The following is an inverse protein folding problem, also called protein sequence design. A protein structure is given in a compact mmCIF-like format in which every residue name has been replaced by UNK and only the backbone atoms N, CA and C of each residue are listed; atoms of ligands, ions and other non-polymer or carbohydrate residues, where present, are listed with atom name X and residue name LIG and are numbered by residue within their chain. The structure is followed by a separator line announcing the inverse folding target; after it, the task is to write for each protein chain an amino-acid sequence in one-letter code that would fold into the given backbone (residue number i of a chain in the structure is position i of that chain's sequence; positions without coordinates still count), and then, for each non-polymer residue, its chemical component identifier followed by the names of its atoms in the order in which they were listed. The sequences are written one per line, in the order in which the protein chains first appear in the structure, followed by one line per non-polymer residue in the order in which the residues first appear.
data_IF_582962722235
#
_entry.id   IF_582962722235
#
_cell.length_a   1.000
_cell.length_b   1.000
_cell.length_c   1.000
_cell.angle_alpha   90.00
_cell.angle_beta   90.00
_cell.angle_gamma   90.00
#
_symmetry.space_group_name_H-M   'P 1'
#
loop_
_entity.id
_entity.type
_entity.pdbx_description
1 polymer ?
#
# COMPACT_ATOMS: atom_id res chain seq x y z
N UNK A 1 -2.60 55.58 1.86
CA UNK A 1 -2.46 54.36 2.31
C UNK A 1 -2.15 53.54 0.81
N UNK A 2 -0.98 53.37 0.75
CA UNK A 2 -0.61 52.28 -0.78
C UNK A 2 -0.71 51.14 0.26
N UNK A 3 -1.09 49.93 -0.94
CA UNK A 3 -1.59 48.62 -0.54
C UNK A 3 -0.55 48.56 -1.08
N UNK A 4 0.18 47.51 -0.34
CA UNK A 4 2.00 47.11 -0.56
C UNK A 4 1.20 45.85 -1.17
N UNK A 5 0.65 45.57 -2.80
CA UNK A 5 0.76 44.59 -3.27
C UNK A 5 2.09 43.23 -2.67
N UNK A 6 2.18 42.71 -1.87
CA UNK A 6 3.12 41.82 -1.48
C UNK A 6 3.65 40.96 -2.81
N UNK A 7 4.43 41.20 -3.41
CA UNK A 7 5.40 40.10 -4.43
C UNK A 7 5.09 38.80 -4.25
N UNK A 8 4.10 38.78 -4.94
CA UNK A 8 3.48 36.94 -5.17
C UNK A 8 4.37 35.73 -4.52
N UNK A 9 5.49 35.83 -3.47
CA UNK A 9 6.27 34.90 -3.32
C UNK A 9 4.84 33.62 -2.82
N UNK A 10 4.82 32.61 -3.25
CA UNK A 10 4.41 31.52 -2.65
C UNK A 10 4.95 30.71 -1.57
N UNK A 11 4.66 29.68 -0.82
CA UNK A 11 4.97 28.66 0.22
C UNK A 11 6.26 28.03 -0.85
N UNK A 12 5.84 27.44 -1.75
CA UNK A 12 6.90 26.79 -3.01
C UNK A 12 8.37 27.45 -3.08
N UNK A 13 8.11 28.82 -2.57
CA UNK A 13 9.35 29.55 -2.94
C UNK A 13 10.80 29.71 -1.77
N UNK A 14 9.58 28.99 -0.85
CA UNK A 14 10.56 29.14 0.42
C UNK A 14 11.68 28.09 0.98
N UNK A 15 12.94 28.17 1.98
CA UNK A 15 13.62 27.52 1.84
C UNK A 15 13.27 26.32 2.49
N UNK A 16 12.13 26.09 3.67
CA UNK A 16 11.55 25.19 4.61
C UNK A 16 10.81 24.21 3.43
N UNK A 17 9.97 24.84 2.13
CA UNK A 17 9.57 24.04 1.31
C UNK A 17 10.09 23.77 0.61
N UNK A 18 11.56 23.80 0.14
CA UNK A 18 12.77 23.45 -0.05
C UNK A 18 12.98 22.03 0.66
N UNK A 19 13.52 22.40 1.62
CA UNK A 19 13.38 20.97 2.77
C UNK A 19 12.93 20.13 2.49
N UNK A 20 11.33 20.53 2.77
CA UNK A 20 10.35 19.56 3.04
C UNK A 20 10.25 18.95 1.66
N UNK A 21 10.14 19.55 0.67
CA UNK A 21 10.68 18.54 -0.56
C UNK A 21 11.11 18.08 -1.16
N UNK A 22 12.54 18.18 -0.68
CA UNK A 22 13.50 16.69 -0.63
C UNK A 22 13.18 15.71 0.25
N UNK A 23 12.40 16.12 1.54
CA UNK A 23 12.47 14.85 2.23
C UNK A 23 11.31 13.66 1.81
N UNK A 24 10.42 14.96 1.12
CA UNK A 24 8.95 14.26 0.96
C UNK A 24 8.84 13.51 -0.38
N UNK A 25 9.64 13.89 -1.67
CA UNK A 25 9.87 12.97 -2.77
C UNK A 25 10.52 11.55 -2.74
N UNK A 26 11.30 11.21 -1.58
CA UNK A 26 11.21 10.17 -1.09
C UNK A 26 10.23 9.28 -0.91
N UNK A 27 9.22 9.34 -0.79
CA UNK A 27 8.20 8.67 -0.59
C UNK A 27 7.46 8.73 -1.93
N UNK A 28 7.59 9.46 -2.71
CA UNK A 28 7.18 9.49 -4.20
C UNK A 28 7.93 8.47 -4.99
N UNK A 29 9.27 8.41 -4.88
CA UNK A 29 10.56 7.49 -5.36
C UNK A 29 10.23 6.09 -4.94
N UNK A 30 9.80 6.01 -3.35
CA UNK A 30 9.53 4.93 -3.10
C UNK A 30 8.74 3.94 -3.89
N UNK A 31 6.92 4.70 -3.98
CA UNK A 31 5.94 4.71 -4.48
C UNK A 31 6.56 3.99 -5.90
N UNK A 32 7.23 5.18 -6.81
CA UNK A 32 7.36 4.87 -8.20
C UNK A 32 8.54 3.66 -8.04
N UNK A 33 9.30 3.03 -7.58
CA UNK A 33 10.12 2.35 -7.34
C UNK A 33 9.54 0.92 -7.21
N UNK A 34 8.41 1.21 -6.40
CA UNK A 34 7.80 -0.09 -6.12
C UNK A 34 6.88 -0.63 -6.95
N UNK A 35 6.58 0.68 -7.35
CA UNK A 35 5.51 0.12 -8.86
C UNK A 35 6.31 -0.13 -10.25
N UNK A 36 7.36 0.47 -10.05
CA UNK A 36 8.06 -0.17 -11.22
C UNK A 36 8.52 -1.57 -11.51
N UNK A 37 8.64 -1.63 -10.21
CA UNK A 37 9.34 -3.43 -9.58
C UNK A 37 8.49 -4.43 -9.63
N UNK A 38 7.16 -3.95 -9.71
CA UNK A 38 5.87 -5.08 -9.99
C UNK A 38 5.51 -5.03 -11.84
N UNK A 39 5.99 -3.88 -12.20
CA UNK A 39 5.34 -4.02 -13.59
C UNK A 39 6.43 -4.84 -14.47
N UNK A 40 7.88 -4.12 -14.08
CA UNK A 40 8.93 -4.89 -14.86
C UNK A 40 9.74 -6.52 -14.68
N UNK A 41 9.13 -6.94 -13.71
CA UNK A 41 9.31 -8.07 -13.30
C UNK A 41 8.73 -8.97 -13.47
N UNK A 42 7.30 -8.77 -14.13
CA UNK A 42 6.25 -9.17 -14.11
C UNK A 42 5.14 -10.08 -13.42
N UNK A 43 5.72 -9.35 -11.65
CA UNK A 43 4.84 -10.06 -10.41
C UNK A 43 3.22 -9.41 -10.38
N UNK A 44 2.72 -10.14 -11.16
CA UNK A 44 1.29 -10.17 -11.63
C UNK A 44 -0.03 -10.92 -10.76
N UNK A 45 -0.18 -10.30 -9.69
CA UNK A 45 -0.98 -11.21 -8.96
C UNK A 45 -2.66 -11.29 -9.88
N UNK A 46 -3.00 -12.59 -9.70
CA UNK A 46 -4.91 -12.73 -10.70
C UNK A 46 -5.37 -12.97 -9.63
N UNK A 47 -6.60 -12.43 -9.89
CA UNK A 47 -7.79 -13.41 -9.34
C UNK A 47 -8.26 -14.37 -9.79
N UNK A 48 -9.00 -14.84 -9.23
CA UNK A 48 -9.87 -16.05 -9.95
C UNK A 48 -11.32 -15.55 -9.44
N UNK A 49 -12.36 -15.11 -10.22
CA UNK A 49 -13.86 -15.45 -10.01
C UNK A 49 -14.35 -16.77 -10.68
N UNK A 50 -15.24 -16.95 -10.17
CA UNK A 50 -15.74 -18.35 -10.52
C UNK A 50 -15.64 -18.46 -12.23
N UNK A 51 -15.33 -17.84 -13.17
CA UNK A 51 -15.54 -18.45 -14.20
C UNK A 51 -14.54 -16.77 -14.88
N UNK A 52 -13.70 -16.08 -14.68
CA UNK A 52 -12.74 -15.13 -15.03
C UNK A 52 -11.60 -15.05 -14.50
N UNK A 53 -10.48 -14.98 -14.93
CA UNK A 53 -9.12 -14.59 -14.19
C UNK A 53 -9.07 -12.87 -14.36
N UNK A 54 -8.85 -12.51 -13.33
CA UNK A 54 -9.00 -10.74 -13.02
C UNK A 54 -7.10 -10.36 -12.97
N UNK A 55 -6.88 -9.60 -13.25
CA UNK A 55 -5.47 -9.03 -12.97
C UNK A 55 -5.22 -7.71 -11.54
N UNK A 56 -4.62 -8.19 -11.08
CA UNK A 56 -4.53 -6.70 -9.70
C UNK A 56 -2.89 -6.22 -10.24
N UNK A 57 -3.39 -4.80 -11.03
CA UNK A 57 -2.81 -3.61 -11.95
C UNK A 57 -2.53 -3.31 -10.85
N UNK A 58 -0.65 -2.14 -11.27
CA UNK A 58 -0.72 -1.02 -9.98
C UNK A 58 -0.68 -0.02 -10.12
N UNK A 59 -2.53 -0.35 -11.12
CA UNK A 59 -3.32 1.21 -11.15
C UNK A 59 -3.55 1.92 -9.89
N UNK A 60 -3.51 1.24 -8.62
CA UNK A 60 -3.73 1.84 -6.83
C UNK A 60 -2.52 2.82 -6.54
N UNK A 61 -1.03 1.87 -7.02
CA UNK A 61 -0.28 2.07 -6.79
C UNK A 61 0.17 3.89 -7.48
N UNK A 62 -0.23 3.79 -8.92
CA UNK A 62 -0.07 4.98 -9.81
C UNK A 62 -0.69 6.10 -9.30
N UNK A 63 -2.10 5.49 -9.14
CA UNK A 63 -2.91 6.90 -8.20
C UNK A 63 -2.58 7.08 -7.24
N UNK A 64 -1.94 6.41 -6.31
CA UNK A 64 -1.49 6.85 -5.05
C UNK A 64 -0.19 7.56 -5.75
N UNK A 65 0.70 7.49 -6.42
CA UNK A 65 1.49 8.50 -6.62
C UNK A 65 1.43 9.78 -6.77
N UNK A 66 0.05 9.66 -7.48
CA UNK A 66 -0.72 11.12 -8.09
C UNK A 66 -1.33 12.07 -7.03
N UNK A 67 -1.77 11.26 -6.04
CA UNK A 67 -1.98 11.53 -4.86
C UNK A 67 -1.02 12.50 -3.84
N UNK A 68 0.50 11.66 -3.75
CA UNK A 68 1.65 12.56 -3.40
C UNK A 68 1.78 13.39 -3.78
N UNK A 69 2.19 13.69 -5.28
CA UNK A 69 2.30 14.63 -6.17
C UNK A 69 1.40 15.94 -5.62
N UNK A 70 -0.05 15.63 -6.55
CA UNK A 70 -1.24 17.05 -5.43
C UNK A 70 -0.56 16.95 -3.85
N UNK A 71 -0.71 16.46 -2.66
CA UNK A 71 -0.48 16.83 -1.62
C UNK A 71 0.67 17.54 -1.35
N UNK A 72 1.74 17.53 -2.09
CA UNK A 72 3.05 18.19 -2.79
C UNK A 72 2.50 19.49 -3.18
N UNK A 73 1.83 19.91 -4.36
CA UNK A 73 1.31 20.87 -4.46
C UNK A 73 0.04 21.94 -4.07
N UNK A 74 -0.31 21.06 -3.04
CA UNK A 74 -1.43 21.88 -2.17
C UNK A 74 -0.54 22.55 -1.11
N UNK A 75 0.56 21.40 -0.23
CA UNK A 75 1.43 22.27 0.40
C UNK A 75 2.38 23.43 -0.65
N UNK A 76 2.88 23.58 -1.39
CA UNK A 76 3.57 24.94 -2.06
C UNK A 76 2.45 26.20 -2.13
N UNK A 77 0.92 26.32 -2.01
CA UNK A 77 0.32 27.25 -2.13
C UNK A 77 -0.53 27.37 -0.84
N UNK A 78 0.29 26.40 0.30
CA UNK A 78 -0.72 26.91 1.43
C UNK A 78 -2.24 26.11 1.74
N UNK A 79 -2.33 25.35 1.18
CA UNK A 79 -3.47 24.54 1.20
C UNK A 79 -3.20 23.15 1.93
N UNK A 80 -3.02 23.52 3.29
CA UNK A 80 -2.74 22.22 4.32
C UNK A 80 -3.87 21.32 4.44
N UNK A 81 -5.26 22.08 4.75
CA UNK A 81 -6.42 21.12 4.42
C UNK A 81 -6.59 19.87 3.60
N UNK A 82 -6.28 20.66 2.55
CA UNK A 82 -6.51 19.89 1.33
C UNK A 82 -5.42 18.53 1.35
N UNK A 83 -4.49 19.22 1.67
CA UNK A 83 -2.86 18.12 1.61
C UNK A 83 -3.44 17.15 2.83
N UNK A 84 -4.07 17.69 3.41
CA UNK A 84 -4.39 16.45 4.48
C UNK A 84 -5.41 15.02 3.63
N UNK A 85 -6.79 15.91 3.68
CA UNK A 85 -7.29 15.20 2.91
C UNK A 85 -7.44 14.19 1.71
N UNK A 86 -5.96 14.63 1.17
CA UNK A 86 -5.35 13.98 0.02
C UNK A 86 -4.88 13.08 0.89
N UNK A 87 -3.84 13.30 1.80
CA UNK A 87 -3.77 12.02 2.93
C UNK A 87 -4.46 10.94 3.15
N UNK A 88 -5.27 11.31 3.69
CA UNK A 88 -6.72 10.38 3.93
C UNK A 88 -7.08 9.60 2.83
N UNK A 89 -7.34 10.15 1.80
CA UNK A 89 -7.11 9.14 -0.14
C UNK A 89 -5.90 8.52 0.50
N UNK A 90 -5.14 8.72 0.14
CA UNK A 90 -3.32 8.00 -0.36
C UNK A 90 -3.57 6.81 0.78
N UNK A 91 -4.06 6.89 2.53
CA UNK A 91 -3.65 5.91 3.32
C UNK A 91 -5.10 5.00 2.38
N UNK A 92 -6.16 5.44 2.24
CA UNK A 92 -7.36 4.78 1.88
C UNK A 92 -6.74 3.60 0.42
N UNK A 93 -6.57 3.84 -0.35
CA UNK A 93 -6.15 3.42 -1.53
C UNK A 93 -4.72 2.19 -1.32
N UNK A 94 -4.11 3.09 -0.85
CA UNK A 94 -2.27 2.14 -0.09
C UNK A 94 -3.11 0.52 0.65
N UNK A 95 -4.23 1.08 1.97
CA UNK A 95 -4.15 0.08 2.23
C UNK A 95 -5.87 -0.72 1.98
N UNK A 96 -6.36 0.13 0.47
CA UNK A 96 -7.28 -1.14 -0.35
C UNK A 96 -6.38 -1.99 -1.03
N UNK A 97 -5.39 -1.48 -1.55
CA UNK A 97 -4.40 -2.21 -2.35
C UNK A 97 -4.02 -3.66 -1.70
N UNK A 98 -3.31 -3.94 -0.12
CA UNK A 98 -3.31 -4.85 0.43
C UNK A 98 -4.53 -5.54 0.78
N UNK A 99 -5.65 -5.26 0.82
CA UNK A 99 -6.49 -6.50 1.34
C UNK A 99 -7.36 -6.70 -0.06
N UNK A 100 -6.61 -6.06 -1.33
CA UNK A 100 -7.45 -7.07 -2.29
C UNK A 100 -5.80 -8.28 -2.69
N UNK A 101 -4.99 -7.69 -2.08
CA UNK A 101 -3.57 -8.63 -2.67
C UNK A 101 -3.86 -10.05 -1.21
N UNK A 102 -5.00 -9.64 -0.29
CA UNK A 102 -4.67 -10.53 0.58
C UNK A 102 -5.88 -11.32 0.39
N UNK A 103 -6.82 -10.74 0.14
CA UNK A 103 -7.63 -11.76 -0.37
C UNK A 103 -7.71 -11.90 -1.17
N UNK A 104 -6.93 -12.00 -2.60
CA UNK A 104 -6.50 -12.52 -3.88
C UNK A 104 -5.60 -13.73 -3.16
N UNK A 105 -4.77 -13.55 -2.39
CA UNK A 105 -4.25 -14.42 -2.13
C UNK A 105 -4.66 -15.76 -1.18
N UNK A 106 -5.90 -15.64 -0.34
CA UNK A 106 -6.40 -16.74 0.29
C UNK A 106 -7.46 -16.96 -0.62
N UNK A 107 -8.19 -17.49 -1.90
CA UNK A 107 -8.67 -17.55 -2.32
C UNK A 107 -7.90 -19.20 -2.83
N UNK A 108 -9.26 -19.84 -3.09
CA UNK A 108 -9.13 -21.40 -3.38
C UNK A 108 -9.50 -20.86 -4.57
N UNK A 109 -8.87 -21.29 -6.04
CA UNK A 109 -9.35 -20.65 -7.28
C UNK A 109 -10.50 -22.11 -7.66
N UNK A 110 -9.91 -23.39 -7.37
CA UNK A 110 -10.04 -24.47 -8.29
C UNK A 110 -10.65 -25.49 -6.17
N UNK A 111 -11.36 -26.46 -7.12
CA UNK A 111 -11.71 -27.35 -6.39
C UNK A 111 -10.73 -28.36 -5.49
N UNK A 112 -10.69 -28.89 -4.12
CA UNK A 112 -9.46 -28.90 -3.67
C UNK A 112 -9.40 -30.83 -3.98
N UNK A 113 -10.46 -31.49 -4.21
CA UNK A 113 -10.35 -32.87 -4.49
C UNK A 113 -10.10 -33.06 -5.85
N UNK A 114 -9.91 -32.04 -6.77
CA UNK A 114 -9.19 -32.09 -8.76
C UNK A 114 -7.63 -31.58 -8.06
N UNK A 115 -7.53 -31.30 -7.33
CA UNK A 115 -6.00 -31.04 -6.61
C UNK A 115 -5.06 -32.26 -6.09
N UNK A 116 -5.83 -33.09 -5.31
CA UNK A 116 -5.35 -33.82 -4.60
C UNK A 116 -4.46 -35.29 -5.71
N UNK A 117 -4.96 -35.13 -6.18
CA UNK A 117 -4.58 -36.32 -7.86
C UNK A 117 -3.56 -35.96 -8.65
N UNK A 118 -3.02 -34.46 -8.46
CA UNK A 118 -1.70 -33.89 -9.12
C UNK A 118 -1.13 -34.85 -9.57
N UNK A 119 -0.23 -35.36 -10.42
CA UNK A 119 1.18 -36.35 -10.55
C UNK A 119 1.48 -35.75 -11.68
N UNK A 120 2.99 -35.17 -11.20
CA UNK A 120 3.96 -34.25 -12.07
C UNK A 120 4.86 -34.74 -12.81
N UNK A 121 4.28 -36.17 -12.51
CA UNK A 121 5.37 -37.39 -13.72
C UNK A 121 4.76 -37.54 -15.13
N UNK A 122 3.41 -36.70 -15.70
CA UNK A 122 3.21 -37.52 -16.81
C UNK A 122 2.40 -35.58 -17.45
N UNK A 123 3.34 -35.16 -17.90
CA UNK A 123 3.23 -34.09 -18.77
C UNK A 123 1.97 -33.72 -19.48
N UNK A 124 1.33 -35.21 -20.19
CA UNK A 124 0.14 -35.04 -20.99
C UNK A 124 -1.36 -35.25 -19.95
N UNK A 125 -0.99 -36.30 -18.79
CA UNK A 125 -1.87 -36.35 -17.93
C UNK A 125 -2.39 -35.00 -17.22
N UNK A 126 -0.85 -34.12 -16.66
CA UNK A 126 -1.32 -33.02 -16.16
C UNK A 126 -2.09 -31.95 -17.06
N UNK A 127 -2.08 -31.80 -18.27
CA UNK A 127 -2.34 -31.10 -19.14
C UNK A 127 -3.90 -31.23 -19.07
N UNK A 128 -4.38 -32.51 -18.92
CA UNK A 128 -5.78 -33.26 -19.10
C UNK A 128 -6.42 -32.95 -18.00
N UNK A 129 -5.65 -32.96 -16.40
CA UNK A 129 -5.79 -32.67 -15.59
C UNK A 129 -6.10 -31.47 -15.30
N UNK A 130 -5.13 -30.17 -15.36
CA UNK A 130 -5.51 -29.34 -15.65
C UNK A 130 -6.58 -28.48 -16.25
N UNK A 131 -6.90 -28.72 -17.83
CA UNK A 131 -7.83 -28.41 -18.70
C UNK A 131 -9.30 -29.28 -17.81
N UNK A 132 -9.40 -30.12 -17.01
CA UNK A 132 -10.93 -30.81 -16.39
C UNK A 132 -10.84 -29.95 -15.40
N UNK A 133 -10.10 -29.30 -14.60
CA UNK A 133 -10.21 -28.56 -13.07
C UNK A 133 -11.62 -27.86 -12.96
N UNK A 134 -12.39 -28.05 -12.15
CA UNK A 134 -13.45 -27.29 -11.94
C UNK A 134 -12.95 -26.04 -10.97
N UNK A 135 -13.44 -24.91 -11.23
CA UNK A 135 -13.40 -23.39 -10.74
C UNK A 135 -14.59 -23.76 -9.18
N UNK A 136 -14.10 -22.97 -8.65
CA UNK A 136 -14.19 -22.94 -6.92
C UNK A 136 -15.60 -21.91 -7.38
N UNK A 137 -16.71 -21.95 -7.09
CA UNK A 137 -17.94 -21.19 -7.83
C UNK A 137 -18.51 -20.55 -6.23
N UNK A 138 -17.79 -21.17 -4.98
CA UNK A 138 -18.56 -20.63 -3.56
C UNK A 138 -17.59 -19.34 -3.41
N UNK A 139 -17.54 -18.29 -3.67
CA UNK A 139 -17.27 -16.77 -3.46
C UNK A 139 -17.45 -16.19 -2.15
N UNK A 140 -16.52 -15.96 -0.99
CA UNK A 140 -16.91 -15.42 0.02
C UNK A 140 -17.56 -13.59 -0.01
N UNK A 141 -18.21 -13.31 0.58
CA UNK A 141 -18.48 -12.17 0.35
C UNK A 141 -17.41 -10.66 0.50
N UNK A 142 -16.49 -11.26 0.79
CA UNK A 142 -14.68 -10.23 0.56
C UNK A 142 -14.61 -10.92 -1.06
N UNK A 143 -14.20 -11.75 -1.31
CA UNK A 143 -14.10 -12.00 -2.87
C UNK A 143 -15.15 -11.72 -4.11
N UNK A 144 -16.05 -11.58 -3.36
CA UNK A 144 -17.82 -10.99 -4.46
C UNK A 144 -17.51 -9.23 -4.50
N UNK A 145 -17.11 -8.69 -3.35
CA UNK A 145 -16.29 -7.26 -3.11
C UNK A 145 -15.22 -6.46 -4.40
N UNK A 146 -14.17 -7.59 -3.78
CA UNK A 146 -12.92 -7.62 -4.68
C UNK A 146 -12.88 -7.92 -6.07
N UNK A 147 -13.75 -9.07 -6.72
CA UNK A 147 -14.13 -9.53 -8.00
C UNK A 147 -15.10 -7.68 -8.49
N UNK A 148 -16.18 -6.99 -7.59
CA UNK A 148 -16.42 -6.31 -8.47
C UNK A 148 -15.65 -5.11 -8.72
N UNK A 149 -14.72 -5.00 -7.25
CA UNK A 149 -13.87 -3.60 -7.84
C UNK A 149 -12.91 -3.96 -8.97
N UNK A 150 -12.64 -4.99 -9.22
CA UNK A 150 -11.68 -5.25 -10.38
C UNK A 150 -12.85 -5.35 -11.75
N UNK A 151 -14.08 -5.38 -11.81
CA UNK A 151 -14.71 -5.48 -12.93
C UNK A 151 -15.62 -4.39 -12.82
N UNK A 152 -15.16 -3.39 -12.23
CA UNK A 152 -15.78 -1.82 -12.02
C UNK A 152 -17.65 -2.11 -12.12
N UNK A 153 -17.78 -3.17 -11.67
CA UNK A 153 -19.35 -3.37 -11.28
C UNK A 153 -19.59 -3.17 -9.69
N UNK A 154 -19.15 -2.17 -8.74
CA UNK A 154 -19.64 -2.36 -7.69
C UNK A 154 -20.48 -1.68 -6.85
N UNK A 155 -21.17 -0.54 -7.55
CA UNK A 155 -22.44 -0.23 -8.08
C UNK A 155 -23.73 -1.07 -8.17
N UNK A 156 -23.58 -2.29 -8.57
CA UNK A 156 -24.45 -3.28 -8.62
C UNK A 156 -24.42 -4.68 -7.56
N UNK A 157 -23.32 -4.00 -6.54
CA UNK A 157 -23.33 -5.14 -5.47
C UNK A 157 -24.55 -4.32 -4.25
N UNK A 158 -25.46 -5.68 -3.73
CA UNK A 158 -26.07 -5.52 -2.53
C UNK A 158 -25.34 -4.54 -1.16
N UNK A 159 -25.53 -3.79 -0.31
CA UNK A 159 -25.32 -2.78 0.24
C UNK A 159 -24.16 -3.37 1.02
N UNK A 160 -24.71 -4.42 1.56
CA UNK A 160 -23.95 -5.43 3.01
C UNK A 160 -22.54 -5.77 2.19
N UNK A 161 -22.25 -5.98 1.23
CA UNK A 161 -21.13 -7.07 0.13
C UNK A 161 -20.83 -5.41 0.01
N UNK A 162 -21.07 -4.20 -0.43
CA UNK A 162 -20.15 -3.20 -0.99
C UNK A 162 -20.10 -2.50 0.46
N UNK A 163 -20.31 -2.94 1.14
CA UNK A 163 -19.84 -2.48 2.77
C UNK A 163 -18.24 -3.04 3.01
N UNK A 164 -18.27 -4.40 2.44
CA UNK A 164 -16.54 -4.80 2.40
C UNK A 164 -15.20 -4.28 1.59
N UNK A 165 -15.80 -2.94 0.91
CA UNK A 165 -15.02 -2.25 0.11
C UNK A 165 -15.17 -0.21 1.23
N UNK A 166 -15.01 -1.07 2.76
CA UNK A 166 -15.07 0.22 3.11
C UNK A 166 -13.57 -0.30 4.38
N UNK A 167 -12.67 1.13 4.72
CA UNK A 167 -11.81 0.75 5.21
C UNK A 167 -11.42 0.40 6.46
N UNK A 168 -12.38 -0.04 7.40
CA UNK A 168 -12.93 -0.61 8.35
C UNK A 168 -12.91 -1.98 8.54
N UNK A 169 -13.24 -2.39 7.11
CA UNK A 169 -13.33 -3.81 6.73
C UNK A 169 -11.74 -4.22 6.70
N UNK A 170 -11.60 -3.65 5.78
CA UNK A 170 -10.06 -4.20 5.17
C UNK A 170 -9.13 -4.43 6.44
N UNK A 171 -9.10 -3.07 7.31
CA UNK A 171 -8.25 -3.29 8.35
C UNK A 171 -8.87 -4.25 9.72
N UNK A 172 -10.00 -4.92 9.51
CA UNK A 172 -10.79 -6.00 9.85
C UNK A 172 -10.32 -7.46 9.39
N UNK A 173 -10.10 -7.18 8.07
CA UNK A 173 -9.67 -8.43 7.12
C UNK A 173 -7.85 -8.74 7.31
N UNK A 174 -7.73 -8.02 7.16
CA UNK A 174 -6.21 -8.06 7.38
C UNK A 174 -5.56 -8.67 8.88
N UNK A 175 -6.38 -8.12 9.92
CA UNK A 175 -5.63 -8.73 11.37
C UNK A 175 -6.31 -9.87 11.52
N UNK A 176 -7.29 -10.55 10.79
CA UNK A 176 -6.94 -12.32 10.63
C UNK A 176 -5.67 -12.44 10.61
N UNK A 177 -4.88 -11.80 9.66
CA UNK A 177 -3.00 -12.30 10.07
C UNK A 177 -2.83 -12.43 10.97
N UNK A 178 -2.25 -13.68 11.89
CA UNK A 178 -1.30 -13.35 12.93
C UNK A 178 -0.40 -12.13 12.91
N UNK A 179 0.29 -12.59 12.82
CA UNK A 179 1.78 -11.39 12.04
C UNK A 179 1.48 -9.80 12.27
N UNK A 180 0.12 -9.82 11.72
CA UNK A 180 -0.49 -8.85 11.29
C UNK A 180 -1.26 -7.91 12.92
N UNK A 181 -1.52 -8.91 13.00
CA UNK A 181 -2.25 -8.61 14.49
C UNK A 181 -1.18 -8.55 15.85
N UNK A 182 -0.16 -9.35 15.86
CA UNK A 182 0.76 -9.38 16.71
C UNK A 182 1.50 -7.93 16.63
N UNK A 183 2.15 -7.59 15.71
CA UNK A 183 2.82 -6.12 15.09
C UNK A 183 1.72 -4.69 15.51
N UNK A 184 0.46 -4.60 14.91
CA UNK A 184 -0.31 -3.93 15.52
C UNK A 184 -0.63 -3.99 17.03
N UNK A 185 -0.70 -5.27 17.93
CA UNK A 185 -0.61 -4.62 19.39
C UNK A 185 0.74 -4.18 19.59
N UNK A 186 1.48 -5.07 19.40
CA UNK A 186 3.06 -5.39 20.46
C UNK A 186 3.56 -3.88 20.40
N UNK A 187 3.49 -3.43 18.97
CA UNK A 187 4.21 -1.90 18.85
C UNK A 187 3.31 -0.91 18.84
N UNK A 188 2.23 -0.97 19.30
CA UNK A 188 1.23 0.28 19.38
C UNK A 188 0.45 1.00 18.54
N UNK A 189 0.82 0.46 17.06
CA UNK A 189 1.22 0.75 15.46
C UNK A 189 -1.15 1.39 15.61
N UNK A 190 -1.85 0.30 16.11
CA UNK A 190 -3.19 0.63 15.96
C UNK A 190 -3.89 1.52 16.92
N UNK A 191 -2.89 2.29 17.73
CA UNK A 191 -3.44 3.77 18.68
C UNK A 191 -2.58 4.63 18.04
N UNK A 192 -1.72 4.61 17.27
CA UNK A 192 -1.08 5.72 16.30
C UNK A 192 -2.25 6.11 15.40
N UNK A 193 -2.42 4.77 14.46
CA UNK A 193 -3.02 4.34 13.38
C UNK A 193 -4.60 5.08 13.84
N UNK A 194 -5.47 4.79 14.61
CA UNK A 194 -6.75 5.51 15.04
C UNK A 194 -6.74 6.58 15.40
N UNK A 195 -5.50 7.62 16.10
CA UNK A 195 -5.12 8.76 15.94
C UNK A 195 -5.19 9.59 14.77
N UNK A 196 -4.14 9.15 13.82
CA UNK A 196 -3.99 9.36 12.57
C UNK A 196 -5.66 9.71 11.78
N UNK A 197 -5.87 8.18 12.12
CA UNK A 197 -7.31 8.44 11.59
C UNK A 197 -8.18 9.55 11.37
N UNK A 198 -8.87 9.72 12.81
CA UNK A 198 -9.00 10.63 13.49
C UNK A 198 -9.00 12.17 13.32
N UNK A 199 -7.55 12.39 12.98
CA UNK A 199 -7.49 13.61 12.75
C UNK A 199 -7.83 14.05 11.56
N UNK A 200 -7.58 12.92 10.44
CA UNK A 200 -7.73 12.88 8.82
C UNK A 200 -9.12 13.43 8.31
N UNK A 201 -9.92 12.38 8.94
CA UNK A 201 -11.41 12.31 9.35
C UNK A 201 -12.13 14.39 9.38
N UNK A 202 -11.21 14.60 10.42
CA UNK A 202 -12.01 16.06 11.01
C UNK A 202 -11.52 17.18 10.08
N UNK A 203 -10.71 16.92 9.41
CA UNK A 203 -10.03 17.63 7.75
C UNK A 203 -11.52 17.15 6.35
N UNK A 204 -11.33 16.04 6.48
CA UNK A 204 -12.12 15.78 5.49
C UNK A 204 -14.10 16.56 5.41
N UNK A 205 -14.10 16.03 6.99
CA UNK A 205 -15.72 16.52 7.68
C UNK A 205 -15.42 18.32 8.18
N UNK A 206 -14.39 18.98 7.72
CA UNK A 206 -14.43 20.48 8.30
C UNK A 206 -15.01 20.73 9.56
N UNK A 207 -14.68 19.55 10.47
CA UNK A 207 -15.07 19.38 11.60
C UNK A 207 -14.29 20.57 12.72
N UNK A 208 -14.44 21.91 12.62
CA UNK A 208 -14.16 23.27 13.23
C UNK A 208 -13.37 23.88 12.24
N UNK A 209 -13.68 25.48 12.47
CA UNK A 209 -12.94 26.79 11.98
C UNK A 209 -11.34 26.35 11.68
N UNK A 210 -11.09 26.08 12.52
CA UNK A 210 -9.52 25.67 12.40
C UNK A 210 -8.95 24.65 11.21
N UNK A 211 -9.94 23.48 10.77
CA UNK A 211 -9.63 22.95 10.10
C UNK A 211 -9.89 23.75 8.42
N UNK A 212 -10.62 24.57 8.38
CA UNK A 212 -10.69 25.20 7.61
C UNK A 212 -9.53 26.38 7.59
N UNK A 213 -9.36 26.70 8.14
CA UNK A 213 -8.54 28.08 8.40
C UNK A 213 -7.08 27.09 7.86
N UNK A 214 -6.48 26.12 8.52
CA UNK A 214 -5.06 25.65 7.65
C UNK A 214 -4.80 25.43 5.66
N UNK A 215 -6.39 26.31 4.89
CA UNK A 215 -6.16 26.39 3.65
C UNK A 215 -5.45 27.94 3.94
N UNK A 216 -5.69 28.82 4.61
CA UNK A 216 -4.99 29.65 4.48
C UNK A 216 -3.81 30.52 5.19
N UNK A 217 -3.19 29.68 4.95
CA UNK A 217 -1.34 29.19 5.53
C UNK A 217 -0.78 29.92 3.99
N UNK A 218 -0.16 31.12 4.71
CA UNK A 218 0.76 32.27 4.36
C UNK A 218 2.70 31.81 4.37
N UNK A 219 2.94 32.39 3.78
CA UNK A 219 5.01 32.24 3.64
C UNK A 219 5.32 32.91 4.71
N UNK A 220 4.19 33.99 5.60
CA UNK A 220 4.91 34.86 6.84
C UNK A 220 4.52 33.78 7.92
N UNK A 221 3.58 32.78 8.03
CA UNK A 221 2.61 31.97 9.03
C UNK A 221 3.99 31.61 9.46
N UNK A 222 3.67 31.99 11.08
CA UNK A 222 4.53 31.14 11.76
C UNK A 222 4.63 29.81 12.17
N UNK A 223 5.39 29.02 12.10
CA UNK A 223 5.10 27.46 12.26
C UNK A 223 5.25 27.28 11.11
N UNK A 224 5.04 27.61 10.07
CA UNK A 224 5.23 26.83 8.75
C UNK A 224 6.32 25.42 8.16
N UNK A 225 7.39 25.57 9.23
CA UNK A 225 8.00 24.77 9.25
C UNK A 225 7.26 23.18 9.94
N UNK A 226 6.43 23.31 10.82
CA UNK A 226 5.51 22.76 11.44
C UNK A 226 4.59 22.16 10.97
N UNK A 227 3.73 22.71 10.04
CA UNK A 227 2.86 22.10 8.82
C UNK A 227 3.52 21.13 7.94
N UNK A 228 4.19 21.61 7.09
CA UNK A 228 5.19 20.84 6.56
C UNK A 228 5.40 19.31 7.14
N UNK A 229 6.22 19.67 8.42
CA UNK A 229 6.90 18.31 9.16
C UNK A 229 6.24 17.57 9.56
N UNK A 230 4.63 18.12 9.77
CA UNK A 230 3.33 17.30 10.33
C UNK A 230 2.70 16.54 8.99
N UNK A 231 2.63 17.02 7.80
CA UNK A 231 2.29 16.58 6.26
C UNK A 231 3.40 15.44 5.96
N UNK A 232 4.99 15.51 6.33
CA UNK A 232 5.72 14.40 5.81
C UNK A 232 5.63 13.54 6.47
N UNK A 233 5.77 13.86 8.33
CA UNK A 233 5.48 12.56 9.42
C UNK A 233 3.90 11.80 8.53
N UNK A 234 2.94 12.35 8.46
CA UNK A 234 2.07 11.53 8.07
C UNK A 234 2.06 10.48 7.19
N UNK A 235 2.50 11.29 6.25
CA UNK A 235 2.83 10.64 4.65
C UNK A 235 3.67 9.50 4.92
N UNK A 236 4.99 9.63 5.51
CA UNK A 236 5.54 8.67 5.28
C UNK A 236 5.45 7.58 6.31
N UNK A 237 4.62 7.88 7.54
CA UNK A 237 4.09 6.90 8.55
C UNK A 237 3.03 5.91 7.36
N UNK A 238 2.22 6.45 7.01
CA UNK A 238 1.55 5.48 6.02
C UNK A 238 1.85 4.83 4.69
N UNK A 239 2.96 5.34 4.51
CA UNK A 239 3.74 4.43 3.12
C UNK A 239 4.75 3.00 4.42
N UNK A 240 5.20 3.93 4.77
CA UNK A 240 6.32 2.79 6.21
C UNK A 240 5.35 1.48 6.56
N UNK A 241 3.49 2.15 7.27
CA UNK A 241 2.83 0.88 7.25
C UNK A 241 2.14 0.01 6.23
N UNK A 242 2.15 0.94 5.17
CA UNK A 242 1.99 0.18 4.03
C UNK A 242 2.81 -1.01 3.64
N UNK A 243 4.19 -0.47 3.45
CA UNK A 243 5.33 -1.57 3.34
C UNK A 243 5.07 -3.02 4.38
N UNK A 244 4.83 -2.12 5.82
CA UNK A 244 5.15 -3.33 6.72
C UNK A 244 3.87 -4.43 6.54
N UNK A 245 2.69 -4.07 6.09
CA UNK A 245 1.52 -4.65 5.60
C UNK A 245 1.94 -5.63 4.17
N UNK A 246 2.69 -5.09 3.15
CA UNK A 246 3.01 -5.97 2.18
C UNK A 246 3.94 -7.04 2.53
N UNK A 247 5.10 -6.25 3.34
CA UNK A 247 5.97 -7.68 3.71
C UNK A 247 4.82 -8.54 4.39
N UNK A 248 3.90 -9.06 5.27
CA UNK A 248 3.60 -9.45 5.73
C UNK A 248 2.45 -10.50 5.10
N UNK A 249 1.98 -9.43 3.64
CA UNK A 249 0.85 -10.28 2.94
C UNK A 249 1.39 -10.94 1.39
N UNK A 250 2.09 -10.27 0.89
CA UNK A 250 2.78 -10.45 -0.43
C UNK A 250 4.40 -10.18 -0.16
N UNK A 251 5.14 -11.09 -0.68
CA UNK A 251 6.70 -11.19 -0.24
C UNK A 251 7.52 -10.98 -1.74
N UNK A 252 6.50 -12.05 -2.84
CA UNK A 252 6.72 -11.72 -3.42
C UNK A 252 7.00 -10.55 -4.58
N UNK A 253 6.01 -9.53 -3.98
CA UNK A 253 6.03 -8.18 -4.47
C UNK A 253 7.28 -7.55 -3.99
N UNK A 254 7.80 -8.14 -3.14
CA UNK A 254 9.07 -7.00 -2.44
C UNK A 254 10.02 -7.84 -2.80
N UNK A 255 10.32 -8.52 -3.02
CA UNK A 255 11.93 -9.47 -3.02
C UNK A 255 12.79 -9.23 -4.78
N UNK A 256 14.02 -9.25 -4.54
CA UNK A 256 14.46 -8.81 -5.50
C UNK A 256 14.86 -10.10 -6.26
N UNK A 257 15.01 -9.83 -7.85
CA UNK A 257 14.60 -10.07 -8.75
C UNK A 257 15.35 -11.52 -9.28
N UNK A 258 16.69 -11.44 -8.74
CA UNK A 258 17.60 -12.61 -8.74
C UNK A 258 17.63 -14.45 -8.74
N UNK A 259 16.55 -14.56 -7.51
CA UNK A 259 16.32 -15.84 -7.27
C UNK A 259 14.96 -16.47 -8.24
N UNK A 260 13.86 -15.19 -8.15
CA UNK A 260 12.83 -15.10 -8.97
C UNK A 260 12.93 -15.59 -10.63
N UNK A 261 14.06 -15.04 -10.95
CA UNK A 261 14.41 -14.75 -12.47
C UNK A 261 14.42 -16.30 -12.49
N UNK A 262 15.66 -17.13 -12.28
CA UNK A 262 16.12 -18.41 -12.16
C UNK A 262 14.81 -19.46 -12.33
N UNK A 263 13.62 -19.08 -11.28
CA UNK A 263 12.66 -19.62 -10.97
C UNK A 263 11.81 -19.58 -12.06
N UNK A 264 11.83 -19.07 -12.35
CA UNK A 264 10.78 -18.26 -13.71
C UNK A 264 11.64 -18.88 -14.77
N UNK A 265 12.85 -18.89 -15.15
CA UNK A 265 13.01 -19.85 -16.30
C UNK A 265 13.18 -21.47 -16.15
N UNK A 266 12.82 -21.71 -15.21
CA UNK A 266 13.11 -22.93 -14.72
C UNK A 266 14.58 -23.84 -14.48
N UNK A 267 14.96 -23.28 -14.03
CA UNK A 267 16.29 -23.33 -13.78
C UNK A 267 16.70 -23.36 -12.11
N UNK A 268 17.50 -23.96 -11.23
CA UNK A 268 17.68 -24.06 -10.11
C UNK A 268 18.88 -22.81 -10.25
N UNK A 269 18.49 -21.80 -8.75
CA UNK A 269 19.23 -21.08 -8.48
C UNK A 269 20.56 -21.22 -7.96
N UNK A 270 21.58 -20.63 -7.83
CA UNK A 270 23.06 -21.00 -7.59
C UNK A 270 22.66 -21.18 -5.86
N UNK A 271 23.87 -21.86 -5.68
CA UNK A 271 23.68 -21.79 -3.73
C UNK A 271 23.90 -21.13 -3.21
N UNK A 272 24.46 -20.39 -3.89
CA UNK A 272 24.77 -18.75 -2.76
C UNK A 272 23.41 -17.58 -2.80
N UNK A 273 22.71 -18.09 -3.96
CA UNK A 273 21.39 -17.34 -4.47
C UNK A 273 20.50 -17.16 -3.48
N UNK A 274 20.22 -15.92 -2.64
CA UNK A 274 19.38 -16.08 -1.25
C UNK A 274 18.16 -15.37 -1.52
N UNK A 275 16.85 -15.79 -1.06
CA UNK A 275 15.50 -14.73 -1.16
C UNK A 275 16.28 -13.41 -0.39
N UNK A 276 16.09 -12.63 -1.09
CA UNK A 276 16.33 -11.33 -0.47
C UNK A 276 14.90 -10.22 -0.17
N UNK A 277 14.87 -9.01 -0.08
CA UNK A 277 14.59 -8.19 -0.24
C UNK A 277 14.84 -7.18 -1.09
N UNK A 278 14.71 -6.74 -2.39
CA UNK A 278 14.89 -5.30 -3.25
C UNK A 278 15.54 -4.54 -2.58
N UNK A 279 16.76 -3.52 -2.84
CA UNK A 279 17.39 -3.36 -2.19
C UNK A 279 17.01 -2.02 -2.20
N UNK A 280 16.38 -1.25 -2.96
CA UNK A 280 15.52 -0.39 -2.50
C UNK A 280 14.33 0.22 -1.30
N UNK A 281 13.93 -1.07 -1.29
CA UNK A 281 12.74 -1.75 0.02
C UNK A 281 14.12 -1.95 1.22
N UNK A 282 15.00 -2.50 1.02
CA UNK A 282 15.98 -2.35 2.36
C UNK A 282 16.19 -1.04 2.90
N UNK A 283 16.96 -0.13 1.68
CA UNK A 283 17.30 1.21 2.17
C UNK A 283 16.03 2.22 2.77
N UNK A 284 14.78 1.71 2.37
CA UNK A 284 13.49 2.27 3.08
C UNK A 284 13.46 1.89 4.10
N UNK A 285 13.27 0.62 4.63
CA UNK A 285 13.29 0.39 5.78
C UNK A 285 14.14 0.49 6.55
N UNK A 286 15.55 0.35 6.38
CA UNK A 286 16.65 1.14 7.33
C UNK A 286 16.70 2.45 7.53
N UNK A 287 16.03 3.35 6.25
CA UNK A 287 16.08 4.89 6.84
C UNK A 287 14.75 5.18 7.31
N UNK A 288 13.94 5.12 6.89
CA UNK A 288 12.33 5.71 7.60
C UNK A 288 11.59 4.26 8.25
N UNK A 289 11.80 3.25 7.95
CA UNK A 289 10.86 2.44 8.75
C UNK A 289 11.55 2.28 10.30
N UNK A 290 12.66 2.40 10.42
CA UNK A 290 13.56 2.57 12.03
C UNK A 290 13.39 3.59 12.56
N UNK A 291 12.74 4.86 11.45
CA UNK A 291 12.82 6.16 12.23
C UNK A 291 11.23 6.21 13.26
N UNK A 292 10.33 5.33 12.71
CA UNK A 292 9.02 5.36 13.29
C UNK A 292 9.17 4.63 14.28
N UNK A 293 10.10 3.21 14.37
CA UNK A 293 9.82 2.04 15.32
C UNK A 293 10.82 1.62 14.90
N UNK A 294 12.01 1.71 15.95
CA UNK A 294 13.22 0.85 15.43
C UNK A 294 13.24 -0.89 15.83
N UNK A 295 12.40 -1.47 16.75
CA UNK A 295 12.40 -2.49 16.66
C UNK A 295 11.37 -3.53 15.59
N UNK A 296 10.77 -2.45 15.00
CA UNK A 296 9.82 -3.13 13.45
C UNK A 296 10.80 -3.64 12.50
N UNK A 297 12.30 -3.17 12.54
CA UNK A 297 12.89 -3.85 11.30
C UNK A 297 13.43 -5.19 11.87
N UNK A 298 13.57 -5.35 13.36
CA UNK A 298 14.17 -7.09 13.32
C UNK A 298 13.10 -7.70 14.09
N UNK A 299 11.74 -7.46 14.17
CA UNK A 299 9.97 -7.84 13.88
C UNK A 299 9.81 -8.74 12.04
N UNK A 300 10.08 -7.67 11.45
CA UNK A 300 10.48 -8.14 10.00
C UNK A 300 11.39 -9.34 9.42
N UNK A 301 12.48 -9.03 10.39
CA UNK A 301 13.45 -10.23 9.92
C UNK A 301 12.85 -11.46 10.43
N UNK A 302 12.43 -11.67 11.79
CA UNK A 302 11.96 -12.45 12.52
C UNK A 302 10.69 -13.25 12.18
N UNK A 303 9.76 -12.22 11.25
CA UNK A 303 7.92 -12.91 10.87
C UNK A 303 8.10 -12.43 9.83
N UNK A 304 8.53 -12.56 8.68
CA UNK A 304 8.02 -12.64 7.17
C UNK A 304 8.12 -14.22 6.82
N UNK A 305 6.79 -14.89 7.12
CA UNK A 305 6.34 -15.46 6.44
C UNK A 305 6.89 -16.90 5.57
N UNK A 306 7.94 -15.99 4.56
CA UNK A 306 8.10 -16.81 3.69
C UNK A 306 10.22 -16.29 3.16
N UNK A 307 10.69 -16.60 4.56
CA UNK A 307 11.78 -16.90 5.12
C UNK A 307 12.92 -15.86 3.81
N UNK A 308 12.75 -14.66 3.70
CA UNK A 308 13.47 -13.68 3.12
C UNK A 308 14.04 -13.06 3.94
N UNK A 309 15.49 -13.09 3.55
CA UNK A 309 16.41 -12.00 4.04
C UNK A 309 16.54 -10.72 3.66
N UNK A 310 15.96 -9.82 5.39
CA UNK A 310 15.90 -8.75 5.76
C UNK A 310 17.32 -8.14 6.31
N UNK A 311 18.51 -7.52 5.90
CA UNK A 311 19.30 -6.92 6.63
C UNK A 311 19.80 -6.25 7.79
#
# INVERSE_FOLDING_TARGET
MGINLNNGKIIGDTEDFKIFSQDFDKNIEFLESFSNLILFSGRIISFFSDKKMHLVSTALLDNSIQTLKSIKLCCSIGSFADANTLIRKLRDDLILYVYILDVANKRKPFVEEDLSDLSVNNSKEFADMFLNMRFNSNLTEDEIAVGAWLNNTVLELPYKVKMKLSFENYMKFLKQNENISKILKDYKLQDYWETLRNKLNNYVHNNGVQFTSHNLIKVHTESLDVYLKNINTRTSYIITFFLVLIVMTEAALISSTDMIDYLDCGMEPPEDCQYEIATFIQEYIDNEVVKIHPELKQFLKDNNNYGMKIN
#
